data_IF_463131148158
#
_entry.id   IF_463131148158
#
_cell.length_a   1.000
_cell.length_b   1.000
_cell.length_c   1.000
_cell.angle_alpha   90.00
_cell.angle_beta   90.00
_cell.angle_gamma   90.00
#
_symmetry.space_group_name_H-M   'P 1'
#
loop_
_entity.id
_entity.type
_entity.pdbx_description
1 polymer ?
#
# COMPACT_ATOMS: atom_id res chain seq x y z
N UNK A 1 -8.75 -11.39 -4.41
CA UNK A 1 -8.16 -10.06 -4.99
C UNK A 1 -8.30 -9.08 -3.83
N UNK A 2 -7.30 -8.22 -3.86
CA UNK A 2 -6.69 -7.27 -2.90
C UNK A 2 -6.57 -5.94 -3.76
N UNK A 3 -7.23 -5.10 -2.94
CA UNK A 3 -6.79 -3.50 -3.61
C UNK A 3 -6.05 -2.72 -2.85
N UNK A 4 -4.99 -2.66 -3.02
CA UNK A 4 -4.01 -1.39 -2.53
C UNK A 4 -4.14 0.04 -2.16
N UNK A 5 -4.91 0.76 -1.42
CA UNK A 5 -5.00 2.04 -1.36
C UNK A 5 -4.32 2.91 -0.41
N UNK A 6 -4.28 4.30 -0.65
CA UNK A 6 -3.89 5.09 0.50
C UNK A 6 -5.04 5.72 1.29
N UNK A 7 -4.29 6.66 2.43
CA UNK A 7 -4.79 7.05 3.06
C UNK A 7 -6.50 8.36 2.45
N UNK A 8 -5.96 9.01 1.06
CA UNK A 8 -6.94 9.14 0.46
C UNK A 8 -7.53 8.48 -0.34
N UNK A 9 -7.60 7.34 -0.53
CA UNK A 9 -9.02 6.10 -1.08
C UNK A 9 -7.91 6.25 -2.47
N UNK A 10 -6.57 6.48 -3.02
CA UNK A 10 -6.30 6.16 -4.53
C UNK A 10 -5.92 4.90 -4.04
N UNK A 11 -6.08 4.53 -5.61
CA UNK A 11 -4.91 3.25 -5.48
C UNK A 11 -3.33 3.14 -5.99
N UNK A 12 -2.96 2.48 -5.14
CA UNK A 12 -1.50 2.44 -5.50
C UNK A 12 -0.73 1.28 -5.72
N UNK A 13 -0.58 1.24 -7.21
CA UNK A 13 0.59 0.16 -7.29
C UNK A 13 2.21 0.04 -6.88
N UNK A 14 2.85 -1.25 -7.25
CA UNK A 14 4.15 -1.36 -7.06
C UNK A 14 4.12 -1.75 -5.59
N UNK A 15 2.78 -1.92 -5.15
CA UNK A 15 3.12 -2.87 -3.79
C UNK A 15 3.41 -4.06 -3.66
N UNK A 16 4.25 -4.80 -2.83
CA UNK A 16 4.61 -5.89 -2.55
C UNK A 16 3.14 -6.37 -1.52
N UNK A 17 2.70 -7.33 -1.67
CA UNK A 17 1.57 -8.15 -0.82
C UNK A 17 2.18 -9.23 0.05
N UNK A 18 2.49 -9.45 0.95
CA UNK A 18 2.48 -10.78 1.56
C UNK A 18 1.20 -11.64 2.15
N UNK A 19 1.34 -12.91 2.17
CA UNK A 19 0.15 -13.22 2.56
C UNK A 19 0.36 -14.48 3.64
N UNK A 20 0.02 -14.44 4.79
CA UNK A 20 -0.02 -15.26 5.70
C UNK A 20 -0.91 -16.43 5.96
N UNK A 21 -1.14 -17.34 6.32
CA UNK A 21 -2.05 -18.93 6.96
C UNK A 21 -2.27 -18.15 8.23
N UNK A 22 -2.92 -17.42 8.71
CA UNK A 22 -3.41 -16.71 10.10
C UNK A 22 -3.64 -17.96 11.49
N UNK A 23 -3.13 -19.45 10.38
CA UNK A 23 -3.61 -20.08 11.50
C UNK A 23 -2.23 -21.05 11.76
N UNK A 24 -1.61 -21.12 10.62
CA UNK A 24 -0.41 -22.18 10.50
C UNK A 24 0.85 -21.23 10.75
N UNK A 25 0.80 -19.72 10.75
CA UNK A 25 2.19 -18.42 10.13
C UNK A 25 2.87 -19.26 9.03
N UNK A 26 2.26 -19.84 8.26
CA UNK A 26 2.86 -20.44 6.45
C UNK A 26 3.16 -19.20 5.83
N UNK A 27 3.96 -18.50 5.45
CA UNK A 27 3.90 -17.36 4.10
C UNK A 27 4.01 -18.37 2.92
N UNK A 28 2.85 -17.33 2.16
CA UNK A 28 3.11 -17.87 0.88
C UNK A 28 3.68 -16.88 -0.22
N UNK A 29 3.76 -16.97 -1.50
CA UNK A 29 4.59 -16.27 -2.47
C UNK A 29 3.41 -15.02 -2.05
N UNK A 30 4.81 -13.96 -2.69
CA UNK A 30 4.25 -12.51 -2.34
C UNK A 30 4.09 -12.08 -3.92
N UNK A 31 2.76 -11.24 -3.60
CA UNK A 31 2.61 -10.39 -5.05
C UNK A 31 2.74 -9.03 -5.15
N UNK A 32 3.15 -8.30 -6.66
CA UNK A 32 3.48 -7.04 -6.57
C UNK A 32 1.52 -6.39 -7.26
N UNK A 33 1.28 -5.33 -7.03
CA UNK A 33 0.18 -4.52 -7.13
C UNK A 33 0.42 -4.24 -8.17
N UNK A 34 -0.27 -4.52 -9.20
CA UNK A 34 -0.39 -3.50 -10.69
C UNK A 34 -0.92 -2.41 -10.55
N UNK A 35 -0.80 -1.34 -12.16
CA UNK A 35 -1.32 -0.16 -12.23
C UNK A 35 -2.66 0.72 -11.48
N UNK A 36 -3.82 -0.70 -11.28
CA UNK A 36 -4.91 -0.03 -10.66
C UNK A 36 -4.91 -0.73 -9.15
N UNK A 37 -3.61 -0.98 -8.57
CA UNK A 37 -3.40 -1.45 -7.19
C UNK A 37 -4.08 -2.82 -7.44
N UNK A 38 -4.21 -3.47 -7.81
CA UNK A 38 -4.92 -4.74 -7.72
C UNK A 38 -3.92 -5.62 -7.78
N UNK A 39 -3.92 -6.84 -7.01
CA UNK A 39 -3.25 -8.41 -6.76
C UNK A 39 -3.92 -9.13 -6.62
N UNK A 40 -3.90 -10.28 -6.98
CA UNK A 40 -4.60 -11.41 -6.86
C UNK A 40 -3.55 -13.05 -5.95
N UNK A 41 -4.20 -13.35 -5.81
CA UNK A 41 -3.92 -14.92 -4.94
C UNK A 41 -4.97 -16.08 -5.43
N UNK A 42 -4.69 -17.38 -5.16
CA UNK A 42 -5.22 -18.26 -5.10
C UNK A 42 -5.04 -18.75 -4.22
N UNK A 43 -5.78 -19.18 -3.07
CA UNK A 43 -6.16 -19.43 -1.71
C UNK A 43 -6.97 -20.30 -1.54
N UNK A 44 -6.78 -21.35 -0.90
CA UNK A 44 -7.74 -22.70 -0.35
C UNK A 44 -8.13 -22.06 0.64
N UNK A 45 -10.05 -21.77 1.01
CA UNK A 45 -10.44 -22.00 2.05
C UNK A 45 -9.90 -21.65 3.61
N UNK A 46 -9.92 -20.74 4.34
CA UNK A 46 -8.82 -19.98 5.70
C UNK A 46 -9.11 -19.03 5.70
N UNK A 47 -8.21 -18.76 6.62
CA UNK A 47 -7.73 -17.60 7.80
C UNK A 47 -6.36 -17.06 6.93
N UNK A 48 -6.43 -15.85 6.21
CA UNK A 48 -5.11 -14.94 6.04
C UNK A 48 -5.10 -13.69 6.39
N UNK A 49 -3.55 -13.46 6.57
CA UNK A 49 -3.15 -12.19 6.80
C UNK A 49 -2.86 -11.72 5.68
N UNK A 50 -2.37 -10.13 5.36
CA UNK A 50 -2.23 -9.52 4.09
C UNK A 50 -1.24 -8.36 4.59
N UNK A 51 -0.36 -8.35 4.62
CA UNK A 51 1.05 -7.16 5.09
C UNK A 51 1.22 -6.61 3.80
N UNK A 52 0.71 -5.54 3.47
CA UNK A 52 1.64 -4.12 2.33
C UNK A 52 3.25 -4.10 2.57
N UNK A 53 4.31 -4.09 1.83
CA UNK A 53 5.69 -3.28 1.93
C UNK A 53 5.79 -2.66 0.81
N UNK A 54 6.31 -1.73 1.34
CA UNK A 54 6.82 -0.26 0.19
C UNK A 54 8.45 -0.23 0.34
N UNK A 55 9.11 -0.75 -0.72
CA UNK A 55 10.19 -0.46 -0.64
C UNK A 55 10.85 -1.05 0.92
N UNK A 56 10.31 -2.32 1.33
CA UNK A 56 11.05 -3.04 2.78
C UNK A 56 10.25 -2.49 3.76
N UNK A 57 9.86 -1.58 3.72
CA UNK A 57 8.69 -0.78 4.92
C UNK A 57 7.19 -1.45 5.16
N UNK A 58 6.94 -2.01 5.97
CA UNK A 58 5.62 -2.15 6.15
C UNK A 58 4.95 -0.52 5.80
N UNK A 59 3.76 -0.45 5.68
CA UNK A 59 2.76 0.32 5.18
C UNK A 59 1.07 0.11 5.58
N UNK A 60 0.77 -1.58 5.11
CA UNK A 60 -0.76 -1.72 6.13
C UNK A 60 -0.36 -3.21 6.52
N UNK A 61 -1.86 -3.35 7.11
CA UNK A 61 -2.11 -4.68 7.41
C UNK A 61 -3.96 -5.18 7.24
N UNK A 62 -4.04 -6.14 6.47
CA UNK A 62 -5.53 -6.74 7.10
C UNK A 62 -5.24 -8.54 7.67
N UNK A 63 -5.84 -8.05 8.57
CA UNK A 63 -5.12 -9.05 9.41
C UNK A 63 -6.49 -10.46 9.54
N UNK A 64 -6.07 -11.56 9.58
CA UNK A 64 -6.95 -12.59 10.15
C UNK A 64 -8.60 -12.74 9.22
N UNK A 65 -8.27 -12.52 7.57
CA UNK A 65 -9.15 -12.42 7.03
C UNK A 65 -9.75 -13.65 6.67
N UNK A 66 -10.94 -14.49 7.12
CA UNK A 66 -11.54 -15.29 6.18
C UNK A 66 -11.94 -15.37 5.09
N UNK A 67 -11.49 -16.47 4.20
CA UNK A 67 -11.30 -16.46 2.56
C UNK A 67 -12.23 -18.02 3.01
N UNK A 68 -13.57 -17.92 2.48
CA UNK A 68 -13.89 -19.32 1.64
C UNK A 68 -14.91 -19.22 0.41
N UNK A 69 -14.66 -18.42 -0.47
CA UNK A 69 -14.95 -18.00 -1.79
C UNK A 69 -14.30 -16.70 -1.99
N UNK A 70 -14.49 -16.36 -3.31
CA UNK A 70 -14.09 -15.12 -3.91
C UNK A 70 -14.46 -14.27 -3.51
N UNK A 71 -13.50 -13.64 -2.89
CA UNK A 71 -13.60 -12.42 -1.72
C UNK A 71 -12.53 -11.06 -2.78
N UNK A 72 -13.28 -9.72 -1.97
CA UNK A 72 -12.13 -8.55 -2.61
C UNK A 72 -12.70 -7.34 -1.46
N UNK A 73 -10.96 -7.68 -1.14
CA UNK A 73 -10.83 -6.76 0.25
C UNK A 73 -9.91 -5.54 -0.36
N UNK A 74 -9.82 -4.03 0.49
CA UNK A 74 -9.01 -3.41 0.71
C UNK A 74 -8.43 -3.46 1.88
N UNK A 75 -6.61 -3.07 1.26
CA UNK A 75 -5.65 -2.92 2.00
C UNK A 75 -5.15 -1.54 2.05
N UNK A 76 -5.66 -1.14 3.28
CA UNK A 76 -5.13 0.65 3.34
C UNK A 76 -3.82 0.92 3.81
N UNK A 77 -2.91 1.48 2.59
CA UNK A 77 -1.64 2.08 2.97
C UNK A 77 -1.31 3.14 3.53
N UNK A 78 -0.48 3.66 4.65
CA UNK A 78 -0.42 4.57 5.14
C UNK A 78 1.31 5.26 4.55
N UNK A 79 0.36 5.47 3.20
CA UNK A 79 1.21 6.03 1.67
C UNK A 79 1.28 7.41 1.78
N UNK A 80 1.47 8.61 1.81
CA UNK A 80 1.53 10.08 1.54
C UNK A 80 1.64 10.13 0.13
N UNK A 81 1.26 10.63 -0.64
CA UNK A 81 1.33 11.46 -1.87
C UNK A 81 1.56 13.01 -1.56
N UNK A 82 2.89 12.92 -1.50
CA UNK A 82 3.55 14.78 -1.38
C UNK A 82 3.86 15.24 -2.74
N UNK A 83 3.06 16.55 -2.92
CA UNK A 83 3.33 17.28 -4.12
C UNK A 83 3.51 18.55 -3.53
N UNK A 84 4.86 19.22 -4.07
CA UNK A 84 5.48 20.40 -3.46
C UNK A 84 5.62 21.46 -5.06
N UNK A 85 5.13 22.55 -5.06
CA UNK A 85 5.23 23.28 -6.08
C UNK A 85 5.23 24.76 -5.44
N UNK A 86 6.38 25.21 -6.00
CA UNK A 86 7.01 26.71 -5.43
C UNK A 86 6.78 27.60 -6.46
N UNK A 87 5.47 28.85 -6.01
CA UNK A 87 4.85 29.89 -7.47
C UNK A 87 4.85 31.22 -6.58
N UNK A 88 5.00 32.04 -7.67
CA UNK A 88 4.57 33.40 -7.20
C UNK A 88 3.02 33.47 -6.76
N UNK A 89 2.54 35.15 -6.23
CA UNK A 89 1.35 35.65 -6.92
C UNK A 89 0.47 35.30 -7.42
N UNK A 90 1.18 35.11 -9.37
CA UNK A 90 0.24 34.56 -10.08
C UNK A 90 0.04 33.75 -10.63
N UNK A 91 0.82 32.72 -9.57
CA UNK A 91 0.89 31.06 -9.59
C UNK A 91 1.84 30.36 -10.79
N UNK A 92 2.81 31.11 -11.20
CA UNK A 92 3.82 31.31 -11.75
C UNK A 92 4.96 30.37 -11.40
N UNK A 93 5.55 28.80 -11.65
CA UNK A 93 6.34 28.29 -11.16
C UNK A 93 7.70 29.21 -10.96
N UNK A 94 8.61 29.27 -9.83
CA UNK A 94 9.52 29.86 -9.90
C UNK A 94 11.04 28.96 -9.76
N UNK A 95 11.66 28.84 -10.49
CA UNK A 95 12.64 27.69 -10.85
C UNK A 95 13.99 28.28 -9.91
N UNK A 96 15.42 27.31 -9.58
CA UNK A 96 16.26 27.74 -9.15
C UNK A 96 15.69 28.06 -7.30
N UNK A 97 14.90 27.46 -7.02
CA UNK A 97 14.74 27.89 -5.12
C UNK A 97 15.05 26.32 -5.17
N UNK A 98 15.77 26.69 -3.68
CA UNK A 98 16.46 25.20 -3.02
C UNK A 98 15.31 24.97 -1.71
N UNK A 99 14.79 23.40 -1.39
CA UNK A 99 13.48 23.46 -0.89
C UNK A 99 14.22 22.19 -0.34
N UNK A 100 14.00 22.40 1.45
CA UNK A 100 14.76 21.42 2.58
C UNK A 100 13.39 21.11 3.20
N UNK A 101 13.03 19.24 2.95
CA UNK A 101 12.14 19.42 4.04
C UNK A 101 12.64 17.94 4.80
N UNK A 102 12.00 18.93 6.23
CA UNK A 102 12.59 18.06 7.52
C UNK A 102 11.36 17.16 8.04
N UNK A 103 11.44 15.70 8.51
CA UNK A 103 10.60 15.51 8.84
C UNK A 103 11.02 14.45 9.98
N UNK A 104 10.26 14.08 11.10
CA UNK A 104 10.66 13.34 12.39
C UNK A 104 9.52 12.34 12.03
N UNK A 105 9.81 10.64 11.62
CA UNK A 105 9.22 9.98 11.97
C UNK A 105 9.64 9.09 13.04
N UNK A 106 8.45 9.35 13.96
CA UNK A 106 8.87 7.81 15.16
C UNK A 106 7.61 6.60 14.89
N UNK A 107 8.73 5.46 15.12
CA UNK A 107 7.56 4.42 15.10
C UNK A 107 7.29 4.24 16.36
#
# INVERSE_FOLDING_TARGET
QIQTKNLANEAVAGIMVHVYNATTDEALDPEITNATGWVRFLLDPGNYSFIAFWKDVEVGILPNQVIEENKTLTLECSLAHVKIAIEDEAHVALPFIDVILMYSYTT
#
